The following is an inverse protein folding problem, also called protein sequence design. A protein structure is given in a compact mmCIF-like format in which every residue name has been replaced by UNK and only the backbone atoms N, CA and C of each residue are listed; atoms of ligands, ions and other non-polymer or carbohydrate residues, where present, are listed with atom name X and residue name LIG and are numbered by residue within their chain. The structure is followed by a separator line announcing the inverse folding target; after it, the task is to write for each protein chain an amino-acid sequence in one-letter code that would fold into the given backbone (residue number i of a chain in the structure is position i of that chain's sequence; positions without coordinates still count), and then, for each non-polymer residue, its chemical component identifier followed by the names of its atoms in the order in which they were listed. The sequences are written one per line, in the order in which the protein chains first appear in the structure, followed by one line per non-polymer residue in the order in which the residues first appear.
data_IF_287233846472
#
_entry.id   IF_287233846472
#
_cell.length_a   1.000
_cell.length_b   1.000
_cell.length_c   1.000
_cell.angle_alpha   90.00
_cell.angle_beta   90.00
_cell.angle_gamma   90.00
#
_symmetry.space_group_name_H-M   'P 1'
#
loop_
_entity.id
_entity.type
_entity.pdbx_description
1 polymer ?
#
# COMPACT_ATOMS: atom_id res chain seq x y z
N UNK A 1 79.19 11.97 16.17
CA UNK A 1 78.52 11.68 17.42
C UNK A 1 76.95 11.34 16.83
N UNK A 2 76.99 9.63 16.39
CA UNK A 2 75.67 9.07 16.47
C UNK A 2 74.72 8.51 17.10
N UNK A 3 73.33 9.14 16.75
CA UNK A 3 72.10 8.73 17.49
C UNK A 3 71.50 7.86 16.96
N UNK A 4 71.18 6.25 17.98
CA UNK A 4 70.80 5.12 17.70
C UNK A 4 69.50 5.03 17.09
N UNK A 5 69.14 4.50 16.39
CA UNK A 5 67.67 4.14 15.57
C UNK A 5 67.14 2.95 16.79
N UNK A 6 65.42 3.87 17.53
CA UNK A 6 64.90 2.79 18.11
C UNK A 6 64.07 1.68 17.19
N UNK A 7 64.39 0.29 17.24
CA UNK A 7 63.08 -0.20 16.34
C UNK A 7 62.05 -0.57 17.59
N UNK A 8 60.81 0.06 16.70
CA UNK A 8 59.41 -0.15 17.50
C UNK A 8 59.18 -1.58 16.72
N UNK A 9 59.04 -2.47 17.60
CA UNK A 9 58.48 -4.22 17.24
C UNK A 9 57.37 -3.65 17.45
N UNK A 10 56.33 -4.27 16.23
CA UNK A 10 55.19 -4.60 16.08
C UNK A 10 54.65 -5.90 16.32
N UNK A 11 53.46 -5.89 17.55
CA UNK A 11 52.96 -7.20 17.98
C UNK A 11 51.76 -7.39 16.91
N UNK A 12 51.89 -8.47 16.65
CA UNK A 12 51.07 -9.54 15.66
C UNK A 12 50.03 -9.95 16.10
N UNK A 13 48.61 -9.22 16.43
CA UNK A 13 47.84 -10.18 17.53
C UNK A 13 47.30 -10.60 16.57
N UNK A 14 47.20 -12.60 16.49
CA UNK A 14 46.60 -13.03 16.31
C UNK A 14 45.31 -13.22 16.46
N UNK A 15 44.25 -12.44 15.59
CA UNK A 15 43.04 -13.12 16.05
C UNK A 15 42.11 -14.31 15.84
N UNK A 16 42.30 -15.41 16.84
CA UNK A 16 42.01 -16.59 16.60
C UNK A 16 40.42 -16.80 15.97
N UNK A 17 40.02 -16.95 15.46
CA UNK A 17 38.31 -16.93 15.12
C UNK A 17 37.79 -18.25 15.80
N UNK A 18 36.82 -18.20 17.26
CA UNK A 18 36.39 -18.94 17.21
C UNK A 18 35.22 -19.14 16.38
N UNK A 19 35.16 -20.06 15.67
CA UNK A 19 33.89 -20.82 15.06
C UNK A 19 33.11 -21.29 16.09
N UNK A 20 31.79 -20.31 16.45
CA UNK A 20 31.07 -20.68 17.57
C UNK A 20 30.00 -21.53 16.86
N UNK A 21 30.12 -23.22 16.82
CA UNK A 21 29.35 -23.89 16.56
C UNK A 21 28.05 -23.98 17.24
N UNK A 22 26.71 -23.10 16.52
CA UNK A 22 25.73 -22.86 16.89
C UNK A 22 24.71 -23.93 17.00
N UNK A 23 24.48 -24.39 18.39
CA UNK A 23 23.70 -25.34 18.35
C UNK A 23 22.21 -25.36 18.02
N UNK A 24 22.00 -26.17 17.22
CA UNK A 24 20.77 -26.55 16.33
C UNK A 24 19.36 -26.17 17.39
N UNK A 25 19.07 -25.42 17.30
CA UNK A 25 17.53 -25.02 17.96
C UNK A 25 16.22 -26.26 17.92
N UNK A 26 15.87 -26.78 18.87
CA UNK A 26 15.26 -27.70 18.90
C UNK A 26 13.47 -26.88 17.91
N UNK A 27 13.54 -28.20 16.87
CA UNK A 27 12.59 -27.81 15.83
C UNK A 27 11.47 -26.49 15.82
N UNK A 28 11.48 -25.28 15.31
CA UNK A 28 9.89 -24.50 15.40
C UNK A 28 8.88 -25.21 13.96
N UNK A 29 7.83 -25.14 14.88
CA UNK A 29 6.77 -25.37 14.19
C UNK A 29 6.65 -24.09 12.75
N UNK A 30 6.69 -24.80 11.69
CA UNK A 30 6.26 -23.21 10.86
C UNK A 30 4.62 -23.03 10.38
N UNK A 31 4.47 -22.09 10.32
CA UNK A 31 2.98 -21.60 10.61
C UNK A 31 2.42 -22.04 9.18
N UNK A 32 1.19 -22.12 8.82
CA UNK A 32 0.53 -22.31 7.30
C UNK A 32 0.91 -21.40 6.50
N UNK A 33 0.43 -22.25 5.01
CA UNK A 33 0.97 -21.50 4.09
C UNK A 33 0.80 -22.35 3.01
N UNK A 34 0.65 -22.08 1.82
CA UNK A 34 0.74 -22.15 0.45
C UNK A 34 2.12 -22.42 0.00
N UNK A 35 2.42 -23.66 -0.75
CA UNK A 35 4.27 -23.55 -1.37
C UNK A 35 3.52 -24.10 -2.80
N UNK A 36 4.04 -23.36 -3.83
CA UNK A 36 4.16 -23.58 -5.14
C UNK A 36 5.46 -24.81 -6.01
N UNK A 37 4.35 -25.55 -6.69
CA UNK A 37 5.38 -26.52 -7.16
C UNK A 37 6.34 -25.75 -8.14
N UNK A 38 7.79 -26.35 -7.62
CA UNK A 38 8.99 -25.69 -8.97
C UNK A 38 8.89 -26.89 -10.13
N UNK A 39 7.76 -26.59 -11.01
CA UNK A 39 8.45 -26.57 -12.64
C UNK A 39 7.96 -25.17 -13.50
N UNK A 40 8.49 -24.44 -13.81
CA UNK A 40 8.95 -23.35 -14.62
C UNK A 40 7.56 -22.99 -15.58
N UNK A 41 6.92 -22.23 -15.88
CA UNK A 41 5.95 -21.85 -17.21
C UNK A 41 4.42 -22.14 -16.63
N UNK A 42 4.16 -21.68 -15.64
CA UNK A 42 2.47 -21.23 -15.14
C UNK A 42 1.96 -20.82 -16.69
N UNK A 43 1.16 -21.51 -17.36
CA UNK A 43 -0.27 -20.70 -18.08
C UNK A 43 -0.80 -20.29 -17.11
N UNK A 44 -1.24 -19.27 -16.97
CA UNK A 44 -1.94 -18.01 -16.19
C UNK A 44 -3.49 -19.37 -16.58
N UNK A 45 -3.60 -19.55 -17.21
CA UNK A 45 -5.29 -20.42 -16.68
C UNK A 45 -5.19 -21.82 -16.46
N UNK A 46 -3.94 -22.17 -15.61
CA UNK A 46 -3.62 -23.93 -14.70
C UNK A 46 -3.14 -23.87 -13.21
N UNK A 47 -3.04 -22.14 -12.77
CA UNK A 47 -2.38 -21.64 -11.47
C UNK A 47 -2.85 -22.47 -10.53
N UNK A 48 -2.61 -23.77 -10.38
CA UNK A 48 -3.07 -24.05 -9.14
C UNK A 48 -2.59 -25.36 -8.52
N UNK A 49 -0.98 -25.52 -8.95
CA UNK A 49 -0.28 -26.95 -9.06
C UNK A 49 0.59 -26.22 -7.33
N UNK A 50 -0.42 -26.21 -5.85
CA UNK A 50 0.40 -25.55 -4.71
C UNK A 50 -0.13 -27.27 -3.62
N UNK A 51 0.80 -27.14 -2.89
CA UNK A 51 0.89 -27.44 -1.45
C UNK A 51 0.14 -26.77 -0.15
N UNK A 52 -0.98 -26.69 -0.03
CA UNK A 52 -1.42 -26.10 1.20
C UNK A 52 -1.49 -26.76 2.35
N UNK A 53 -0.87 -26.19 3.31
CA UNK A 53 -0.60 -26.08 4.68
C UNK A 53 -1.97 -25.21 5.49
N UNK A 54 -3.19 -25.73 6.36
CA UNK A 54 -3.92 -24.53 7.18
C UNK A 54 -4.37 -26.00 7.93
N UNK A 55 -4.28 -24.97 9.58
CA UNK A 55 -4.86 -25.54 10.71
C UNK A 55 -4.82 -27.18 10.91
N UNK A 56 -3.64 -27.58 10.42
CA UNK A 56 -2.96 -29.19 10.67
C UNK A 56 -3.97 -29.85 9.36
N UNK A 57 -4.30 -29.45 8.48
CA UNK A 57 -5.01 -30.14 7.05
C UNK A 57 -3.96 -29.78 5.87
N UNK A 58 -3.56 -30.85 5.08
CA UNK A 58 -3.34 -30.69 3.72
C UNK A 58 -3.98 -30.76 2.24
N UNK A 59 -3.83 -29.89 1.56
CA UNK A 59 -4.84 -30.18 0.30
C UNK A 59 -3.49 -30.02 -0.78
N UNK A 60 -3.55 -31.07 -2.08
CA UNK A 60 -2.62 -30.36 -2.95
C UNK A 60 -3.67 -30.00 -4.17
N UNK A 61 -3.58 -29.06 -4.27
CA UNK A 61 -4.52 -28.00 -5.69
C UNK A 61 -5.87 -28.72 -5.68
N UNK A 62 -6.61 -28.48 -6.91
CA UNK A 62 -7.80 -29.24 -6.77
C UNK A 62 -7.58 -30.90 -6.84
N UNK A 63 -6.54 -31.87 -6.81
CA UNK A 63 -6.50 -32.86 -6.96
C UNK A 63 -6.72 -33.58 -5.84
N UNK A 64 -6.24 -33.20 -4.46
CA UNK A 64 -6.79 -34.11 -3.78
C UNK A 64 -7.33 -32.95 -2.01
N UNK A 65 -8.38 -32.96 -1.98
CA UNK A 65 -9.25 -32.21 -0.99
C UNK A 65 -8.61 -31.99 0.36
N UNK A 66 -8.90 -31.33 1.29
CA UNK A 66 -8.10 -30.52 2.43
C UNK A 66 -8.35 -32.52 3.30
N UNK A 67 -7.19 -33.15 3.85
CA UNK A 67 -6.54 -34.09 4.19
C UNK A 67 -6.22 -33.62 5.96
N UNK A 68 -6.21 -34.62 6.91
CA UNK A 68 -5.78 -34.02 8.14
C UNK A 68 -4.23 -34.77 7.94
N UNK A 69 -3.45 -33.51 8.44
CA UNK A 69 -1.74 -33.82 8.50
C UNK A 69 -1.31 -34.03 9.74
N UNK A 70 -0.80 -34.99 9.95
CA UNK A 70 0.72 -34.97 11.30
C UNK A 70 2.10 -34.47 10.57
N UNK A 71 1.52 -32.86 11.51
CA UNK A 71 3.02 -32.30 11.60
C UNK A 71 3.79 -32.61 12.51
N UNK A 72 5.15 -32.53 12.17
CA UNK A 72 5.99 -32.76 13.59
C UNK A 72 7.31 -32.41 13.25
N UNK A 73 7.79 -31.48 14.04
CA UNK A 73 9.22 -30.63 14.33
C UNK A 73 9.99 -31.45 14.50
N UNK A 74 11.25 -30.93 13.48
CA UNK A 74 12.61 -31.88 13.81
C UNK A 74 13.89 -31.26 13.52
N UNK A 75 14.61 -31.78 13.71
CA UNK A 75 16.21 -31.40 13.85
C UNK A 75 16.74 -30.45 11.81
N UNK A 76 15.56 -31.30 10.81
CA UNK A 76 15.96 -30.87 9.77
C UNK A 76 14.54 -30.07 8.68
N UNK A 77 13.98 -29.50 10.44
CA UNK A 77 12.35 -28.47 9.47
C UNK A 77 11.19 -29.66 10.24
N UNK A 78 10.43 -29.05 9.92
CA UNK A 78 9.35 -29.50 10.27
C UNK A 78 8.32 -31.00 8.94
N UNK A 79 8.59 -32.19 9.69
CA UNK A 79 8.08 -32.86 8.97
C UNK A 79 6.36 -32.92 8.04
N UNK A 80 5.57 -33.31 7.68
CA UNK A 80 4.62 -33.07 7.14
C UNK A 80 3.98 -34.52 6.41
N UNK A 81 3.10 -35.25 7.18
CA UNK A 81 3.08 -36.39 6.48
C UNK A 81 1.02 -36.35 6.49
N UNK A 82 0.50 -36.71 5.22
CA UNK A 82 -0.66 -36.61 5.18
C UNK A 82 -1.14 -37.85 4.33
N UNK A 83 -2.77 -38.13 4.16
CA UNK A 83 -3.05 -39.71 3.27
C UNK A 83 -4.23 -39.14 2.93
N UNK A 84 -4.65 -39.47 1.66
CA UNK A 84 -6.11 -39.02 0.95
C UNK A 84 -6.42 -40.94 0.80
N UNK A 85 -7.92 -41.00 1.09
CA UNK A 85 -9.06 -41.69 0.30
C UNK A 85 -9.31 -42.45 -1.26
N UNK A 86 -9.06 -40.83 -1.64
CA UNK A 86 -9.28 -40.64 -3.25
C UNK A 86 -8.47 -39.16 -3.45
N UNK A 87 -8.05 -38.98 -4.47
CA UNK A 87 -7.85 -37.71 -5.53
C UNK A 87 -7.90 -37.79 -6.59
N UNK A 88 -8.58 -36.59 -7.23
CA UNK A 88 -8.96 -36.50 -8.26
C UNK A 88 -8.02 -36.91 -9.46
N UNK A 89 -8.45 -38.07 -9.90
CA UNK A 89 -7.72 -38.44 -11.61
C UNK A 89 -6.76 -39.69 -10.82
N UNK A 90 -6.80 -39.88 -9.60
CA UNK A 90 -5.88 -41.17 -9.06
C UNK A 90 -6.50 -42.21 -8.25
N UNK A 91 -6.23 -43.23 -9.14
CA UNK A 91 -6.85 -44.74 -7.75
C UNK A 91 -6.17 -45.13 -7.39
N UNK A 92 -7.14 -44.97 -5.90
CA UNK A 92 -6.99 -45.11 -4.71
C UNK A 92 -6.17 -44.11 -3.98
N UNK A 93 -5.44 -44.91 -2.46
CA UNK A 93 -4.78 -44.33 -2.04
C UNK A 93 -3.68 -43.19 -2.09
N UNK A 94 -3.39 -41.98 -2.06
CA UNK A 94 -2.47 -41.58 -2.24
C UNK A 94 -2.34 -40.66 -0.37
N UNK A 95 -0.75 -41.05 -0.29
CA UNK A 95 -0.09 -40.30 0.62
C UNK A 95 1.07 -39.26 0.25
N UNK A 96 1.13 -38.54 0.94
CA UNK A 96 2.14 -37.31 1.32
C UNK A 96 2.95 -37.10 2.12
N UNK A 97 4.46 -37.26 1.89
CA UNK A 97 5.37 -37.49 2.95
C UNK A 97 6.64 -36.07 2.25
N UNK A 98 6.77 -34.97 3.08
CA UNK A 98 7.46 -34.06 2.92
C UNK A 98 7.98 -32.81 3.87
N UNK A 99 9.16 -32.87 3.80
CA UNK A 99 9.81 -31.59 4.74
C UNK A 99 9.87 -30.19 4.63
N UNK A 100 9.39 -29.29 5.37
CA UNK A 100 9.56 -27.91 5.41
C UNK A 100 10.79 -27.85 6.15
N UNK A 101 11.86 -26.65 5.25
CA UNK A 101 13.16 -26.84 5.94
C UNK A 101 12.91 -25.71 6.86
N UNK A 102 14.08 -25.41 8.04
CA UNK A 102 13.78 -24.45 9.46
C UNK A 102 13.05 -23.29 8.92
N UNK A 103 13.94 -22.86 7.63
CA UNK A 103 13.59 -21.03 7.36
C UNK A 103 12.35 -20.72 7.07
N UNK A 104 11.13 -22.27 6.52
CA UNK A 104 10.05 -21.99 6.18
C UNK A 104 9.50 -21.94 4.98
N UNK A 105 10.26 -21.52 4.12
CA UNK A 105 10.45 -21.30 2.84
C UNK A 105 10.20 -22.25 1.72
N UNK A 106 10.98 -23.45 2.04
CA UNK A 106 11.20 -24.34 1.06
C UNK A 106 10.61 -25.59 1.75
N UNK A 107 9.64 -26.62 0.35
CA UNK A 107 9.06 -28.01 1.17
C UNK A 107 9.84 -28.89 0.16
N UNK A 108 10.44 -29.86 0.22
CA UNK A 108 10.85 -31.04 -0.77
C UNK A 108 10.21 -32.07 0.10
N UNK A 109 9.36 -33.24 -0.87
CA UNK A 109 8.41 -34.42 -0.34
C UNK A 109 8.63 -35.09 -1.64
N UNK A 110 7.62 -36.22 -1.53
CA UNK A 110 7.47 -37.16 -2.87
C UNK A 110 5.64 -36.82 -2.20
N UNK A 111 5.05 -37.21 -3.66
CA UNK A 111 3.32 -37.84 -3.12
C UNK A 111 3.79 -39.38 -3.83
N UNK A 112 2.71 -40.16 -3.64
CA UNK A 112 2.90 -42.03 -3.97
C UNK A 112 1.26 -42.39 -3.73
N UNK A 113 1.48 -42.77 -4.96
CA UNK A 113 0.07 -43.42 -5.28
C UNK A 113 0.25 -44.73 -5.93
N UNK A 114 0.43 -45.71 -5.10
CA UNK A 114 0.75 -47.34 -5.35
C UNK A 114 -0.66 -47.63 -5.96
N UNK A 115 -1.24 -47.38 -6.41
CA UNK A 115 -2.38 -48.15 -7.21
C UNK A 115 -2.29 -47.37 -8.71
N UNK A 116 -2.24 -46.25 -8.58
CA UNK A 116 -1.71 -45.75 -10.12
C UNK A 116 -0.54 -46.08 -10.58
N UNK A 117 0.29 -46.35 -9.47
CA UNK A 117 2.23 -46.71 -10.15
C UNK A 117 2.75 -45.21 -9.93
N UNK A 118 2.06 -44.40 -9.42
CA UNK A 118 2.80 -43.13 -9.15
C UNK A 118 3.56 -42.45 -7.37
N UNK A 119 4.66 -42.14 -8.33
CA UNK A 119 5.79 -41.51 -7.26
C UNK A 119 6.66 -40.62 -8.14
N UNK A 120 6.23 -39.40 -7.00
CA UNK A 120 6.65 -38.15 -8.00
C UNK A 120 7.29 -37.41 -6.69
N UNK A 121 8.72 -37.13 -6.93
CA UNK A 121 9.84 -35.90 -6.07
C UNK A 121 8.89 -34.92 -6.27
N UNK A 122 8.78 -33.37 -5.28
CA UNK A 122 8.77 -32.45 -5.91
C UNK A 122 9.13 -31.59 -4.88
N UNK A 123 10.01 -30.48 -5.38
CA UNK A 123 10.35 -29.17 -4.25
C UNK A 123 9.24 -28.11 -5.06
N UNK A 124 9.08 -27.08 -3.88
CA UNK A 124 7.94 -26.56 -3.53
C UNK A 124 8.65 -24.96 -2.70
N UNK A 125 8.46 -23.97 -3.28
CA UNK A 125 8.46 -22.64 -2.19
C UNK A 125 7.25 -21.88 -1.96
N UNK A 126 7.16 -21.02 -0.08
CA UNK A 126 6.03 -21.04 0.11
C UNK A 126 6.12 -19.56 -0.81
N UNK A 127 4.68 -19.13 -0.74
CA UNK A 127 3.84 -17.76 -1.80
C UNK A 127 4.68 -17.24 -0.95
N UNK A 128 4.97 -16.08 -1.54
CA UNK A 128 5.27 -14.50 -0.85
C UNK A 128 5.21 -13.95 -1.81
N UNK A 129 4.87 -12.72 -1.49
CA UNK A 129 4.43 -11.53 -2.29
C UNK A 129 5.79 -10.75 -2.81
N UNK A 130 6.08 -10.85 -4.09
CA UNK A 130 7.67 -10.31 -4.92
C UNK A 130 8.25 -11.04 -4.73
N UNK A 131 7.61 -12.42 -4.68
CA UNK A 131 8.69 -13.95 -4.87
C UNK A 131 8.99 -14.05 -6.26
N UNK A 132 8.13 -13.27 -7.23
CA UNK A 132 8.26 -13.32 -8.52
C UNK A 132 7.32 -14.16 -9.50
N UNK A 133 6.28 -15.18 -8.50
CA UNK A 133 5.25 -16.12 -8.74
C UNK A 133 4.31 -15.33 -8.21
N UNK A 134 3.07 -15.48 -9.79
CA UNK A 134 1.84 -14.59 -9.04
C UNK A 134 0.77 -15.42 -8.81
N UNK A 135 0.57 -16.22 -6.99
CA UNK A 135 -0.29 -16.99 -6.94
C UNK A 135 -1.99 -16.17 -6.71
N UNK A 136 -2.40 -16.85 -7.27
CA UNK A 136 -3.99 -15.94 -7.48
C UNK A 136 -4.72 -17.10 -6.39
N UNK A 137 -4.62 -18.29 -6.73
CA UNK A 137 -4.77 -19.10 -5.42
C UNK A 137 -4.60 -18.95 -3.75
N UNK A 138 -4.02 -17.91 -4.25
CA UNK A 138 -3.65 -17.45 -2.72
C UNK A 138 -4.03 -15.59 -2.29
N UNK A 139 -4.79 -15.17 -2.98
CA UNK A 139 -5.07 -13.85 -3.21
C UNK A 139 -4.51 -13.00 -3.45
N UNK A 140 -2.88 -13.33 -4.20
CA UNK A 140 -2.22 -12.38 -5.19
C UNK A 140 -2.43 -11.70 -6.93
N UNK A 141 -3.19 -10.23 -6.63
CA UNK A 141 -3.02 -9.95 -7.94
C UNK A 141 -2.02 -9.32 -8.47
N UNK A 142 -0.69 -9.47 -8.29
CA UNK A 142 0.30 -9.06 -9.02
C UNK A 142 1.25 -9.26 -7.92
N UNK A 143 2.65 -9.15 -8.83
CA UNK A 143 3.83 -9.26 -8.65
C UNK A 143 4.64 -8.17 -8.98
N UNK A 144 5.69 -7.81 -8.18
CA UNK A 144 6.83 -7.01 -7.88
C UNK A 144 6.10 -5.20 -8.55
N UNK A 145 6.39 -4.85 -10.02
CA UNK A 145 5.49 -4.08 -10.44
C UNK A 145 4.44 -4.50 -11.90
N UNK A 146 4.77 -6.05 -12.05
CA UNK A 146 3.86 -6.50 -13.24
C UNK A 146 2.62 -7.25 -12.85
N UNK A 147 1.45 -6.99 -13.56
CA UNK A 147 0.31 -7.88 -13.57
C UNK A 147 -1.08 -7.16 -12.94
N UNK A 148 -0.88 -5.35 -12.84
CA UNK A 148 -1.65 -4.52 -12.07
C UNK A 148 -1.58 -3.69 -13.70
N UNK A 149 -3.05 -3.40 -13.93
CA UNK A 149 -3.50 -2.09 -15.07
C UNK A 149 -2.60 -1.26 -14.71
N UNK A 150 -2.81 -0.05 -16.59
CA UNK A 150 -1.36 0.53 -16.52
C UNK A 150 -1.12 1.76 -15.63
N UNK A 151 -2.06 2.08 -14.59
CA UNK A 151 -2.22 3.01 -13.65
C UNK A 151 -2.24 2.40 -12.51
N UNK A 152 -1.83 1.48 -12.29
CA UNK A 152 -2.11 0.74 -10.93
C UNK A 152 -0.73 0.14 -10.66
N UNK A 153 -0.41 -0.26 -9.40
CA UNK A 153 0.71 -0.32 -8.82
C UNK A 153 0.77 -1.73 -7.87
N UNK A 154 1.36 -2.47 -8.20
CA UNK A 154 1.45 -3.84 -6.75
C UNK A 154 1.82 -2.79 -5.43
N UNK A 155 1.22 -3.15 -4.89
CA UNK A 155 1.42 -2.68 -3.10
C UNK A 155 0.89 -3.91 -2.53
N UNK A 156 1.75 -4.46 -1.88
CA UNK A 156 1.29 -5.73 -0.88
C UNK A 156 0.22 -6.80 -1.57
N UNK A 157 0.92 -7.35 -3.35
CA UNK A 157 0.36 -8.13 -3.96
C UNK A 157 -1.21 -7.89 -4.34
N UNK A 158 -1.75 -6.57 -4.24
CA UNK A 158 -2.56 -6.19 -4.45
C UNK A 158 -2.59 -4.64 -5.35
N UNK A 159 -3.34 -4.93 -6.78
CA UNK A 159 -3.55 -4.06 -7.31
C UNK A 159 -3.80 -2.48 -6.63
N UNK A 160 -3.24 -1.75 -6.64
CA UNK A 160 -3.92 -0.17 -6.13
C UNK A 160 -3.44 0.83 -6.98
N UNK A 161 -4.72 1.61 -7.03
CA UNK A 161 -4.51 2.91 -7.79
C UNK A 161 -2.90 3.21 -7.36
N UNK A 162 -2.65 3.13 -8.45
CA UNK A 162 -0.81 4.28 -8.34
C UNK A 162 -1.20 5.26 -8.58
N UNK A 163 -1.73 5.87 -7.18
CA UNK A 163 -1.37 7.66 -6.78
C UNK A 163 -0.65 8.22 -8.02
N UNK A 164 -1.12 8.35 -9.17
CA UNK A 164 -0.47 9.74 -10.03
C UNK A 164 -0.40 11.05 -9.09
N UNK A 165 0.58 11.16 -8.91
CA UNK A 165 0.69 12.22 -9.06
C UNK A 165 0.07 13.38 -10.17
N UNK A 166 -1.31 13.33 -10.70
CA UNK A 166 -1.52 13.89 -11.67
C UNK A 166 -1.56 15.25 -11.53
N UNK A 167 0.11 15.87 -12.37
CA UNK A 167 -0.16 17.49 -12.48
C UNK A 167 -0.92 17.14 -13.59
N UNK A 168 -2.49 17.87 -13.74
CA UNK A 168 -2.99 17.86 -14.14
C UNK A 168 -2.43 19.47 -15.25
N UNK A 169 -2.37 18.88 -16.03
CA UNK A 169 -1.77 19.98 -17.28
C UNK A 169 -3.04 20.66 -17.70
N UNK A 170 -3.84 21.33 -16.73
CA UNK A 170 -4.94 22.30 -17.70
C UNK A 170 -4.84 22.78 -18.69
N UNK A 171 -5.35 22.25 -20.05
CA UNK A 171 -5.56 22.69 -21.25
C UNK A 171 -6.41 24.19 -21.37
N UNK A 172 -6.76 24.50 -19.69
CA UNK A 172 -7.65 25.51 -20.08
C UNK A 172 -6.69 27.00 -19.47
N UNK A 173 -6.93 28.22 -19.44
CA UNK A 173 -6.12 28.89 -19.51
C UNK A 173 -6.14 29.20 -17.69
N UNK A 174 -5.09 29.65 -17.04
CA UNK A 174 -5.00 29.56 -15.56
C UNK A 174 -5.76 30.62 -15.24
N UNK A 175 -6.65 30.01 -14.37
CA UNK A 175 -7.42 31.15 -13.40
C UNK A 175 -6.56 32.54 -13.00
N UNK A 176 -7.50 33.54 -13.22
CA UNK A 176 -7.27 34.85 -12.69
C UNK A 176 -7.64 35.42 -11.42
N UNK A 177 -7.05 35.24 -10.38
CA UNK A 177 -7.39 35.57 -9.10
C UNK A 177 -8.64 37.68 -9.14
N UNK A 178 -7.87 38.34 -10.25
CA UNK A 178 -8.60 39.96 -10.38
C UNK A 178 -9.60 39.40 -11.32
N UNK A 179 -9.35 38.69 -12.35
CA UNK A 179 -10.20 38.68 -13.33
C UNK A 179 -11.46 37.23 -13.25
N UNK A 180 -11.04 36.28 -13.14
CA UNK A 180 -11.95 35.44 -12.61
C UNK A 180 -12.69 35.00 -11.02
N UNK A 181 -12.19 35.15 -10.13
CA UNK A 181 -12.06 35.39 -8.51
C UNK A 181 -12.52 36.48 -7.85
N UNK A 182 -12.30 37.39 -8.11
CA UNK A 182 -12.81 38.68 -7.92
C UNK A 182 -14.01 39.22 -7.60
N UNK A 183 -14.49 38.79 -8.91
CA UNK A 183 -15.67 39.45 -9.83
C UNK A 183 -17.21 38.81 -8.98
N UNK A 184 -16.44 37.26 -8.78
CA UNK A 184 -17.52 35.98 -7.57
C UNK A 184 -17.77 36.88 -6.18
N UNK A 185 -16.57 37.12 -5.51
CA UNK A 185 -16.41 37.46 -4.36
C UNK A 185 -17.26 38.73 -4.04
N UNK A 186 -17.18 39.70 -5.67
CA UNK A 186 -18.05 41.17 -5.43
C UNK A 186 -19.49 41.22 -5.73
N UNK A 187 -20.02 39.95 -6.09
CA UNK A 187 -21.24 40.29 -6.53
C UNK A 187 -21.96 39.18 -5.63
N UNK A 188 -21.19 38.45 -4.67
CA UNK A 188 -21.63 37.24 -3.93
C UNK A 188 -21.50 37.96 -2.34
N UNK A 189 -20.24 37.89 -2.41
CA UNK A 189 -19.81 38.29 -0.47
C UNK A 189 -19.40 39.66 -0.34
N UNK A 190 -18.66 40.35 -0.71
CA UNK A 190 -18.50 42.20 -0.49
C UNK A 190 -19.73 42.39 -0.35
N UNK A 191 -20.42 42.22 0.11
CA UNK A 191 -22.35 43.21 0.32
C UNK A 191 -21.93 43.85 1.92
N UNK A 192 -22.68 44.83 1.72
CA UNK A 192 -22.49 45.90 3.00
C UNK A 192 -22.85 44.91 4.08
N UNK A 193 -22.51 45.03 5.21
CA UNK A 193 -22.88 43.64 6.44
C UNK A 193 -22.19 42.98 6.22
N UNK A 194 -22.05 41.76 5.51
CA UNK A 194 -21.24 40.86 5.07
C UNK A 194 -19.53 40.93 5.65
N UNK A 195 -18.86 40.49 3.83
CA UNK A 195 -17.54 40.86 3.84
C UNK A 195 -17.23 41.84 3.30
N UNK A 196 -17.57 43.37 3.52
CA UNK A 196 -17.12 44.63 3.03
C UNK A 196 -17.33 45.56 4.02
N UNK A 197 -16.57 46.72 3.97
CA UNK A 197 -16.75 47.96 5.00
C UNK A 197 -15.61 48.26 5.93
N UNK A 198 -16.74 49.01 6.98
CA UNK A 198 -15.82 49.43 8.05
C UNK A 198 -15.64 48.06 9.51
N UNK A 199 -16.50 47.33 9.06
CA UNK A 199 -16.97 45.79 9.85
C UNK A 199 -17.66 45.02 9.08
N UNK A 200 -16.36 44.08 8.78
CA UNK A 200 -16.41 42.79 7.88
C UNK A 200 -17.23 42.14 8.78
N UNK A 201 -17.85 41.21 9.05
CA UNK A 201 -17.86 39.97 9.32
C UNK A 201 -17.11 38.78 9.63
N UNK A 202 -16.32 38.40 10.48
CA UNK A 202 -15.25 37.42 11.24
C UNK A 202 -13.99 37.70 10.61
N UNK A 203 -14.12 39.54 10.25
CA UNK A 203 -12.66 40.29 9.99
C UNK A 203 -12.31 40.06 8.50
N UNK A 204 -13.11 39.84 7.68
CA UNK A 204 -12.65 38.98 6.91
C UNK A 204 -13.36 40.15 5.37
N UNK A 205 -12.57 41.22 5.12
CA UNK A 205 -12.80 41.95 3.96
C UNK A 205 -12.48 41.68 2.17
N UNK A 206 -13.45 41.62 1.82
CA UNK A 206 -13.58 40.34 0.37
C UNK A 206 -13.71 41.81 -0.90
N UNK A 207 -13.80 43.23 -0.37
CA UNK A 207 -13.24 44.16 -1.17
C UNK A 207 -12.28 44.44 -2.16
N UNK A 208 -12.30 44.66 -3.54
CA UNK A 208 -11.28 44.58 -4.21
C UNK A 208 -10.09 45.52 -3.58
N UNK A 209 -8.99 44.48 -3.87
CA UNK A 209 -7.81 45.60 -3.14
C UNK A 209 -7.29 44.62 -1.89
N UNK A 210 -8.13 44.05 -1.04
CA UNK A 210 -8.02 43.54 0.09
C UNK A 210 -8.17 41.74 0.47
N UNK A 211 -9.11 41.49 -0.53
CA UNK A 211 -9.54 40.19 -0.53
C UNK A 211 -8.77 38.93 -0.63
N UNK A 212 -7.58 39.33 -1.14
CA UNK A 212 -6.42 38.27 -1.32
C UNK A 212 -5.27 38.27 -0.31
N UNK A 213 -5.07 39.37 0.61
CA UNK A 213 -4.26 39.13 1.28
C UNK A 213 -5.06 38.58 2.82
N UNK A 214 -6.32 39.22 2.62
CA UNK A 214 -7.48 38.12 3.72
C UNK A 214 -7.70 36.95 3.52
N UNK A 215 -7.43 36.20 2.51
CA UNK A 215 -7.95 34.96 1.91
C UNK A 215 -6.22 33.78 2.25
N UNK A 216 -5.35 34.06 1.62
CA UNK A 216 -4.65 33.24 1.39
C UNK A 216 -3.40 33.11 2.87
N UNK A 217 -2.94 31.78 3.16
CA UNK A 217 -2.57 31.58 4.10
C UNK A 217 -2.84 32.39 5.30
N UNK A 218 -4.93 32.91 5.50
CA UNK A 218 -4.78 33.79 6.57
C UNK A 218 -5.59 32.74 7.51
N UNK A 219 -5.17 32.25 9.02
CA UNK A 219 -6.18 31.84 9.61
C UNK A 219 -7.70 32.00 9.84
N UNK A 220 -8.29 31.14 9.92
CA UNK A 220 -9.82 31.35 9.78
C UNK A 220 -10.01 31.65 11.25
N UNK A 221 -11.10 32.42 11.65
CA UNK A 221 -11.10 32.54 13.15
C UNK A 221 -12.28 31.85 13.52
N UNK A 222 -13.28 31.56 12.56
CA UNK A 222 -13.96 30.35 13.12
C UNK A 222 -13.13 28.81 13.51
N UNK A 223 -12.36 28.67 12.58
CA UNK A 223 -11.12 27.50 12.74
C UNK A 223 -9.93 27.86 12.34
N UNK A 224 -9.24 28.46 13.79
CA UNK A 224 -7.70 28.43 13.83
C UNK A 224 -7.29 27.06 13.09
N UNK A 225 -7.28 26.06 13.05
CA UNK A 225 -6.81 24.88 12.23
C UNK A 225 -6.55 24.97 11.13
N UNK A 226 -7.39 25.79 10.78
CA UNK A 226 -7.54 25.46 8.85
C UNK A 226 -7.57 27.13 8.38
N UNK A 227 -6.44 27.59 7.47
CA UNK A 227 -6.24 28.76 6.68
C UNK A 227 -7.98 29.19 6.05
N UNK A 228 -8.32 30.57 5.82
CA UNK A 228 -8.98 30.97 4.66
C UNK A 228 -9.07 30.36 3.33
N UNK A 229 -7.68 30.01 2.99
CA UNK A 229 -7.26 29.80 1.37
C UNK A 229 -6.10 28.99 1.65
N UNK A 230 -5.69 27.54 1.44
CA UNK A 230 -4.62 26.95 1.64
C UNK A 230 -4.10 26.78 0.69
N UNK A 231 -3.15 27.20 -0.30
CA UNK A 231 -2.54 27.37 -1.80
C UNK A 231 -2.50 25.95 -1.87
N UNK A 232 -3.24 25.73 -3.43
CA UNK A 232 -2.55 24.26 -3.86
C UNK A 232 -3.91 22.99 -3.33
N UNK A 233 -4.40 23.08 -2.30
CA UNK A 233 -5.21 22.37 -1.47
C UNK A 233 -6.57 22.96 -1.32
N UNK A 234 -7.49 23.14 -2.33
CA UNK A 234 -9.03 23.52 -1.63
C UNK A 234 -9.88 22.74 -0.90
N UNK A 235 -9.56 21.28 -0.79
CA UNK A 235 -10.02 20.51 -0.12
C UNK A 235 -9.51 20.67 1.72
N UNK A 236 -8.32 21.31 2.20
CA UNK A 236 -8.33 21.88 2.79
C UNK A 236 -8.54 23.55 3.72
N UNK A 237 -9.02 24.00 2.39
CA UNK A 237 -9.26 25.42 2.72
C UNK A 237 -10.55 25.90 3.27
N UNK A 238 -10.92 26.71 4.23
CA UNK A 238 -12.16 27.05 4.88
C UNK A 238 -13.26 27.57 4.07
N UNK A 239 -12.60 28.05 3.22
CA UNK A 239 -13.18 28.80 2.36
C UNK A 239 -14.05 27.51 1.22
N UNK A 240 -13.67 26.76 1.09
CA UNK A 240 -14.83 25.39 0.43
C UNK A 240 -15.38 24.92 1.61
N UNK A 241 -15.11 24.72 2.47
CA UNK A 241 -16.33 24.39 3.65
C UNK A 241 -17.27 24.82 3.75
N UNK A 242 -16.96 26.40 3.45
CA UNK A 242 -18.05 27.50 3.90
C UNK A 242 -18.82 26.95 2.45
N UNK A 243 -18.58 27.15 1.52
CA UNK A 243 -19.15 27.30 0.03
C UNK A 243 -20.06 25.88 0.13
N UNK A 244 -19.38 25.05 0.51
CA UNK A 244 -20.16 23.36 0.50
C UNK A 244 -21.17 23.17 1.54
N UNK A 245 -20.71 24.02 2.60
CA UNK A 245 -21.43 23.63 3.99
C UNK A 245 -21.39 22.43 4.30
N UNK A 246 -20.20 21.98 4.24
CA UNK A 246 -19.68 20.70 4.71
C UNK A 246 -18.30 20.88 5.06
N UNK A 247 -17.60 19.92 5.70
CA UNK A 247 -16.11 20.17 5.94
C UNK A 247 -15.82 19.37 7.78
N UNK A 248 -15.07 19.38 8.18
CA UNK A 248 -14.24 18.81 9.42
C UNK A 248 -14.64 20.32 10.42
N UNK A 249 -14.32 21.42 9.90
CA UNK A 249 -14.52 22.54 10.88
C UNK A 249 -15.33 23.43 10.48
N UNK A 250 -16.60 22.69 9.52
CA UNK A 250 -17.98 23.75 9.19
C UNK A 250 -18.59 23.89 10.35
N UNK A 251 -18.67 25.00 10.41
CA UNK A 251 -19.35 25.84 11.78
C UNK A 251 -20.78 26.67 11.07
N UNK A 252 -21.07 26.56 11.87
CA UNK A 252 -22.64 27.84 11.70
C UNK A 252 -23.16 27.20 10.39
N UNK A 253 -23.27 28.37 9.14
CA UNK A 253 -24.28 28.40 7.78
C UNK A 253 -23.15 28.29 6.67
N UNK A 254 -23.73 27.65 5.83
CA UNK A 254 -23.14 27.39 4.39
C UNK A 254 -23.04 29.17 3.89
N UNK A 255 -22.12 29.69 3.41
CA UNK A 255 -22.25 31.24 2.50
C UNK A 255 -21.97 30.74 1.07
N UNK A 256 -23.09 31.61 0.24
CA UNK A 256 -23.78 33.41 0.83
C UNK A 256 -25.03 32.58 1.47
N UNK A 257 -25.21 33.52 2.65
CA UNK A 257 -26.05 33.35 3.36
C UNK A 257 -27.53 33.61 2.68
N UNK A 258 -28.85 32.82 2.46
CA UNK A 258 -29.75 32.78 2.00
C UNK A 258 -29.53 32.69 0.31
N UNK A 259 -29.09 31.78 0.07
CA UNK A 259 -28.58 31.09 -0.95
C UNK A 259 -27.52 29.97 -1.35
N UNK A 260 -27.06 29.45 -2.55
CA UNK A 260 -26.00 28.69 -2.67
C UNK A 260 -25.19 29.47 -4.30
N UNK A 261 -24.14 29.28 -3.87
CA UNK A 261 -23.16 29.74 -4.47
C UNK A 261 -23.34 28.97 -6.61
N UNK A 262 -23.30 29.21 -7.66
CA UNK A 262 -23.29 28.26 -8.83
C UNK A 262 -22.10 27.29 -8.85
N UNK A 263 -22.53 26.36 -8.86
CA UNK A 263 -21.65 25.10 -9.27
C UNK A 263 -20.30 25.60 -9.86
N UNK A 264 -20.63 26.43 -10.73
CA UNK A 264 -19.30 26.92 -11.73
C UNK A 264 -18.31 27.66 -10.78
N UNK A 265 -19.13 28.82 -10.36
CA UNK A 265 -18.58 29.88 -9.49
C UNK A 265 -17.61 29.14 -8.58
N UNK A 266 -18.38 28.14 -7.60
CA UNK A 266 -17.49 27.09 -6.71
C UNK A 266 -16.34 26.43 -6.95
N UNK A 267 -16.48 26.12 -8.59
CA UNK A 267 -15.59 25.68 -8.99
C UNK A 267 -14.05 26.49 -9.79
N UNK A 268 -14.54 27.34 -9.87
CA UNK A 268 -13.47 28.40 -10.66
C UNK A 268 -12.77 28.56 -9.39
N UNK A 269 -13.50 29.17 -7.96
CA UNK A 269 -12.81 29.34 -6.73
C UNK A 269 -11.64 27.87 -6.31
N UNK A 270 -12.03 27.03 -6.38
CA UNK A 270 -11.26 25.60 -6.09
C UNK A 270 -10.22 25.66 -7.29
N UNK A 271 -10.39 25.43 -8.74
CA UNK A 271 -9.72 25.69 -9.63
C UNK A 271 -8.59 26.71 -9.24
N UNK A 272 -8.90 27.89 -9.00
CA UNK A 272 -7.75 28.63 -8.48
C UNK A 272 -6.64 28.40 -7.22
N UNK A 273 -7.64 28.36 -5.98
CA UNK A 273 -7.09 27.50 -5.10
C UNK A 273 -5.76 26.16 -5.46
N UNK A 274 -6.29 25.52 -5.97
CA UNK A 274 -5.45 24.20 -6.19
C UNK A 274 -4.77 24.44 -7.73
N UNK A 275 -4.61 25.79 -8.27
CA UNK A 275 -3.41 26.38 -9.10
C UNK A 275 -2.44 27.21 -8.32
N UNK A 276 -2.29 27.39 -6.91
CA UNK A 276 -1.88 28.00 -6.04
C UNK A 276 -2.04 29.11 -5.93
N UNK A 277 -3.59 29.41 -5.69
CA UNK A 277 -4.19 30.62 -5.18
C UNK A 277 -3.69 31.71 -5.66
N UNK A 278 -2.88 31.73 -6.71
CA UNK A 278 -2.19 33.17 -7.50
C UNK A 278 -2.42 34.54 -7.11
N UNK A 279 -2.30 35.56 -6.72
CA UNK A 279 -2.31 36.83 -7.50
C UNK A 279 -2.23 37.58 -8.86
N UNK A 280 -2.74 37.26 -9.49
CA UNK A 280 -2.41 37.61 -11.02
C UNK A 280 -4.04 38.23 -11.68
#
# INVERSE_FOLDING_TARGET
MVAPVAALAVAATLLASVAASQKKAAGTICPGGRFLLGSGVVDPAAGEEAVVISGGFVSIAKACPPARAKLTPGRSGMRVKAAWRACSGLAGKVHLSATVEPGCDTMAGTVVAPRAKLRKRFAARRSECGDGVLDVGGGEQCEADGGCALLERCVACACVAGGSTTTTTSTLPPVSFSRDVQPIFTASCALPFCHVGPRPQQNLDLGVGRSYAALVDVPSLECPASARVQAGAPEMSYLIEKLDGAGDCFLLSRMPLGGVLPAADIGTIGRWIREGARDN
#
